data_IF_674930847985
#
_entry.id   IF_674930847985
#
_cell.length_a   1.000
_cell.length_b   1.000
_cell.length_c   1.000
_cell.angle_alpha   90.00
_cell.angle_beta   90.00
_cell.angle_gamma   90.00
#
_symmetry.space_group_name_H-M   'P 1'
#
loop_
_entity.id
_entity.type
_entity.pdbx_description
1 polymer ?
#
# COMPACT_ATOMS: atom_id res chain seq x y z
N UNK A 1 9.03 -4.23 -8.59
CA UNK A 1 9.21 -3.44 -7.93
C UNK A 1 10.38 -3.74 -6.66
N UNK A 2 11.96 -3.41 -6.99
CA UNK A 2 13.13 -3.93 -6.44
C UNK A 2 12.45 -3.51 -4.90
N UNK A 3 12.63 -4.99 -4.37
CA UNK A 3 12.98 -4.54 -2.45
C UNK A 3 13.83 -3.88 -2.34
N UNK A 4 13.51 -2.62 -1.47
CA UNK A 4 14.91 -1.79 -0.91
C UNK A 4 15.68 -2.83 -0.39
N UNK A 5 16.67 -3.32 -0.72
CA UNK A 5 17.83 -3.86 -0.16
C UNK A 5 18.58 -2.42 0.59
N UNK A 6 17.94 -2.65 1.84
CA UNK A 6 18.49 -1.36 2.89
C UNK A 6 19.56 -2.86 3.49
N UNK A 7 20.85 -1.89 3.00
CA UNK A 7 22.40 -2.50 3.55
C UNK A 7 22.03 -3.05 5.02
N UNK A 8 21.22 -2.45 5.31
CA UNK A 8 20.55 -2.89 7.66
C UNK A 8 19.38 -3.03 7.24
N UNK A 9 18.64 -4.05 8.08
CA UNK A 9 17.44 -4.76 7.86
C UNK A 9 16.32 -3.78 7.81
N UNK A 10 15.24 -4.53 7.38
CA UNK A 10 14.28 -3.66 7.19
C UNK A 10 13.82 -3.08 8.92
N UNK A 11 13.34 -1.77 8.27
CA UNK A 11 13.34 -0.72 10.27
C UNK A 11 12.08 -1.29 10.98
N UNK A 12 12.25 -1.11 12.09
CA UNK A 12 11.62 -1.70 13.58
C UNK A 12 10.09 -0.74 13.48
N UNK A 13 9.50 -1.19 13.51
CA UNK A 13 7.77 -0.34 13.73
C UNK A 13 7.95 0.00 15.14
N UNK A 14 8.02 1.36 15.58
CA UNK A 14 7.53 1.74 17.10
C UNK A 14 7.30 3.23 17.18
N UNK A 15 5.66 2.86 17.88
CA UNK A 15 4.65 4.30 17.66
C UNK A 15 5.58 4.83 18.86
N UNK A 16 6.76 5.34 19.57
CA UNK A 16 7.36 6.31 19.88
C UNK A 16 7.93 6.87 18.81
N UNK A 17 7.74 7.24 17.53
CA UNK A 17 8.66 7.52 16.69
C UNK A 17 7.31 8.38 15.60
N UNK A 18 6.20 8.73 16.65
CA UNK A 18 5.14 9.38 15.79
C UNK A 18 4.83 10.29 17.49
N UNK A 19 4.90 11.51 17.16
CA UNK A 19 4.25 12.82 18.24
C UNK A 19 4.06 13.97 17.41
N UNK A 20 3.29 14.52 18.32
CA UNK A 20 2.59 16.11 17.88
C UNK A 20 3.41 17.12 18.74
N UNK A 21 4.29 18.01 18.10
CA UNK A 21 4.52 19.22 18.54
C UNK A 21 4.42 20.27 17.62
N UNK A 22 4.71 21.39 18.45
CA UNK A 22 4.13 22.29 17.59
C UNK A 22 3.08 22.94 16.28
N UNK A 23 1.89 21.91 16.49
CA UNK A 23 1.24 22.12 16.02
C UNK A 23 1.44 21.04 14.79
N UNK A 24 2.44 20.07 14.67
CA UNK A 24 2.73 19.27 13.65
C UNK A 24 2.70 17.59 14.00
N UNK A 25 2.51 16.98 13.19
CA UNK A 25 2.77 15.53 13.33
C UNK A 25 3.94 15.23 13.02
N UNK A 26 4.99 14.97 13.58
CA UNK A 26 6.47 14.74 13.37
C UNK A 26 6.57 12.94 13.82
N UNK A 27 6.72 12.58 12.49
CA UNK A 27 7.83 10.75 12.18
C UNK A 27 9.20 11.11 12.34
N UNK A 28 9.55 10.54 13.33
CA UNK A 28 11.15 10.66 13.47
C UNK A 28 11.76 9.38 12.70
N UNK A 29 12.60 9.05 12.15
CA UNK A 29 13.56 8.13 11.88
C UNK A 29 14.88 8.19 12.95
N UNK A 30 15.01 6.84 13.52
CA UNK A 30 16.30 6.85 13.79
C UNK A 30 16.82 5.35 13.60
N UNK A 31 18.34 5.58 14.16
CA UNK A 31 18.87 4.46 14.55
C UNK A 31 19.60 3.98 15.86
N UNK A 32 18.21 3.80 16.62
CA UNK A 32 18.73 2.88 17.72
C UNK A 32 19.23 1.58 18.01
N UNK A 33 19.84 2.30 18.64
CA UNK A 33 20.44 1.07 19.36
C UNK A 33 19.78 -0.13 20.55
N UNK A 34 18.46 0.62 20.97
CA UNK A 34 18.15 0.20 22.09
C UNK A 34 16.88 -1.37 21.33
N UNK A 35 17.40 -1.70 19.86
CA UNK A 35 17.17 -3.26 19.70
C UNK A 35 17.78 -3.85 19.19
N UNK A 36 19.49 -3.98 19.79
CA UNK A 36 20.30 -4.92 19.24
C UNK A 36 19.77 -6.46 20.29
N UNK A 37 19.24 -7.00 18.86
CA UNK A 37 19.19 -8.46 18.87
C UNK A 37 21.08 -8.91 18.75
N UNK A 38 21.67 -9.87 19.23
CA UNK A 38 22.48 -10.85 19.18
C UNK A 38 22.51 -10.90 17.73
N UNK A 39 23.50 -10.99 16.80
CA UNK A 39 22.84 -11.49 15.61
C UNK A 39 22.11 -11.01 14.70
N UNK A 40 21.82 -10.10 14.63
CA UNK A 40 21.20 -9.02 14.00
C UNK A 40 21.49 -8.05 13.82
N UNK A 41 21.88 -6.87 12.67
CA UNK A 41 22.36 -5.70 12.81
C UNK A 41 21.33 -4.52 13.24
N UNK A 42 21.60 -3.44 13.94
CA UNK A 42 20.90 -2.48 14.25
C UNK A 42 20.01 -2.18 12.87
N UNK A 43 18.63 -2.22 13.57
CA UNK A 43 17.63 -2.01 12.32
C UNK A 43 17.22 -0.24 13.05
N UNK A 44 17.33 0.53 11.99
CA UNK A 44 16.86 1.52 12.51
C UNK A 44 15.12 1.85 12.91
N UNK A 45 14.62 2.86 13.79
CA UNK A 45 12.97 2.42 13.97
C UNK A 45 12.70 3.75 13.62
N UNK A 46 11.38 3.37 13.14
CA UNK A 46 10.40 4.59 12.53
C UNK A 46 9.23 4.46 12.84
N UNK A 47 8.11 5.23 12.78
CA UNK A 47 6.12 3.99 12.51
C UNK A 47 5.44 4.77 11.48
N UNK A 48 5.02 4.14 10.38
CA UNK A 48 3.99 4.68 9.87
C UNK A 48 2.66 5.42 10.64
N UNK A 49 2.37 6.17 10.23
CA UNK A 49 1.04 6.41 10.69
C UNK A 49 -0.17 6.07 9.71
N UNK A 50 -0.74 5.73 10.21
CA UNK A 50 -2.42 5.35 9.47
C UNK A 50 -3.43 5.38 9.95
N UNK A 51 -5.07 5.61 8.78
CA UNK A 51 -6.11 5.89 9.23
C UNK A 51 -6.25 4.62 8.92
N UNK A 52 -6.50 3.54 8.53
CA UNK A 52 -6.88 1.72 7.88
C UNK A 52 -7.85 1.99 8.75
N UNK A 53 -9.13 1.54 8.01
CA UNK A 53 -10.08 1.00 8.93
C UNK A 53 -11.19 2.02 9.61
N UNK A 54 -10.49 3.20 9.90
CA UNK A 54 -10.61 4.39 10.63
C UNK A 54 -11.79 5.50 10.15
N UNK A 55 -10.41 6.01 8.78
CA UNK A 55 -11.02 7.11 8.60
C UNK A 55 -10.81 6.74 6.51
N UNK A 56 -11.85 6.39 6.12
CA UNK A 56 -11.69 5.94 4.49
C UNK A 56 -12.47 7.08 3.86
N UNK A 57 -12.39 7.43 2.56
CA UNK A 57 -13.14 8.33 1.64
C UNK A 57 -12.99 7.31 -0.15
N UNK A 58 -14.65 7.44 -0.45
CA UNK A 58 -14.50 7.24 -1.80
C UNK A 58 -14.40 8.73 -3.23
N UNK A 59 -14.47 9.46 -2.95
CA UNK A 59 -14.05 10.57 -3.33
C UNK A 59 -13.99 12.12 -2.32
N UNK A 60 -12.71 12.76 -2.98
CA UNK A 60 -12.98 14.16 -2.30
C UNK A 60 -11.28 15.04 -2.87
N UNK A 61 -10.98 15.84 -2.08
CA UNK A 61 -9.93 16.19 -2.13
C UNK A 61 -8.91 16.06 -1.38
N UNK A 62 -7.44 15.30 -1.11
CA UNK A 62 -6.92 15.44 -0.55
C UNK A 62 -5.61 16.51 -0.41
N UNK A 63 -5.11 17.16 0.38
CA UNK A 63 -4.40 17.88 1.12
C UNK A 63 -3.05 17.63 1.89
N UNK A 64 -2.02 17.56 1.62
CA UNK A 64 -1.23 17.69 2.61
C UNK A 64 0.43 18.87 2.63
N UNK A 65 0.82 19.30 3.75
CA UNK A 65 1.95 20.49 4.12
C UNK A 65 2.57 19.76 4.96
N UNK A 66 4.02 18.78 3.80
CA UNK A 66 5.24 18.04 4.23
C UNK A 66 6.48 18.89 4.32
N UNK A 67 7.22 18.88 5.33
CA UNK A 67 8.27 19.09 5.47
C UNK A 67 9.73 18.04 5.52
N UNK A 68 9.76 17.58 4.79
CA UNK A 68 11.07 16.44 4.46
C UNK A 68 12.16 16.67 5.41
N UNK A 69 12.79 15.20 6.02
CA UNK A 69 14.60 15.84 6.30
C UNK A 69 15.35 16.22 5.66
N UNK A 70 16.35 17.11 6.05
CA UNK A 70 17.36 17.70 4.66
C UNK A 70 18.47 16.88 3.83
N UNK A 71 18.31 17.43 2.74
CA UNK A 71 19.03 16.38 2.01
C UNK A 71 20.30 16.42 2.17
N UNK A 72 21.25 15.92 3.32
CA UNK A 72 22.70 15.78 3.87
C UNK A 72 22.57 14.21 3.81
N UNK A 73 24.01 13.47 4.35
CA UNK A 73 24.16 12.27 3.90
C UNK A 73 23.34 11.62 5.14
N UNK A 74 22.56 12.05 5.18
CA UNK A 74 22.18 11.48 7.09
C UNK A 74 20.48 10.87 6.63
N UNK A 75 20.47 11.11 5.47
CA UNK A 75 19.05 10.59 4.74
C UNK A 75 19.34 10.20 3.73
N UNK A 76 19.99 9.46 3.72
CA UNK A 76 20.77 8.47 2.17
C UNK A 76 19.48 7.42 2.98
N UNK A 77 19.03 6.70 1.70
CA UNK A 77 17.74 5.72 2.21
C UNK A 77 16.70 5.88 3.22
N UNK A 78 16.28 7.25 3.31
CA UNK A 78 15.34 7.53 3.35
C UNK A 78 14.32 7.27 2.50
N UNK A 79 12.98 7.41 2.41
CA UNK A 79 11.67 6.74 1.54
C UNK A 79 10.58 7.71 2.48
N UNK A 80 10.16 8.62 2.28
CA UNK A 80 9.19 9.39 3.24
C UNK A 80 8.21 9.57 2.29
N UNK A 81 6.51 9.28 2.84
CA UNK A 81 5.73 9.40 1.21
C UNK A 81 4.42 9.31 2.33
N UNK A 82 3.47 10.11 1.53
CA UNK A 82 2.30 10.69 1.71
C UNK A 82 0.99 10.01 0.52
N UNK A 83 0.56 8.90 0.88
CA UNK A 83 -0.02 7.91 0.27
C UNK A 83 -1.89 7.09 0.36
N UNK A 84 -2.45 7.31 -0.28
CA UNK A 84 -3.48 6.18 0.37
C UNK A 84 -3.79 4.78 -0.37
N UNK A 85 -4.60 4.19 0.12
CA UNK A 85 -5.02 2.77 -0.17
C UNK A 85 -6.00 2.41 -0.03
N UNK A 86 -6.21 1.17 -1.25
CA UNK A 86 -7.66 0.74 -0.87
C UNK A 86 -7.84 0.11 0.32
N UNK A 87 -9.01 0.43 1.14
CA UNK A 87 -9.30 -0.10 2.44
C UNK A 87 -8.70 -2.24 2.75
N UNK A 88 -9.17 -2.49 1.29
CA UNK A 88 -9.27 -3.66 1.30
C UNK A 88 -7.62 -4.57 1.34
N UNK A 89 -6.51 -3.71 1.52
CA UNK A 89 -5.18 -3.98 1.89
C UNK A 89 -4.85 -2.71 3.37
N UNK A 90 -4.06 -3.43 4.38
CA UNK A 90 -3.52 -2.58 5.42
C UNK A 90 -2.15 -2.76 5.57
N UNK A 91 -1.40 -1.37 5.11
CA UNK A 91 0.34 -1.54 4.98
C UNK A 91 0.81 -2.28 6.73
N UNK A 92 1.72 -2.54 6.08
CA UNK A 92 2.45 -3.71 6.86
C UNK A 92 2.21 -5.12 7.53
N UNK A 93 0.61 -5.49 7.14
CA UNK A 93 0.32 -6.98 7.13
C UNK A 93 0.33 -7.65 5.33
N UNK A 94 1.46 -7.78 4.93
CA UNK A 94 1.79 -8.13 3.37
C UNK A 94 0.60 -9.58 3.12
N UNK A 95 0.16 -10.16 3.72
CA UNK A 95 -1.26 -11.32 3.61
C UNK A 95 -2.13 -10.47 2.98
N UNK A 96 -2.48 -9.07 3.38
CA UNK A 96 -3.67 -8.32 2.89
C UNK A 96 -3.59 -7.46 1.68
N UNK A 97 -2.23 -7.11 1.20
CA UNK A 97 -1.45 -6.79 0.22
C UNK A 97 -1.71 -7.92 -1.30
N UNK A 98 -1.69 -9.13 -0.37
CA UNK A 98 -1.18 -10.28 -1.75
C UNK A 98 -2.41 -10.51 -2.57
N UNK A 99 -2.28 -9.95 -3.77
CA UNK A 99 -3.53 -10.31 -4.67
C UNK A 99 -4.45 -9.24 -4.71
N UNK A 100 -4.55 -8.00 -3.80
CA UNK A 100 -4.95 -7.01 -3.63
C UNK A 100 -4.33 -5.79 -4.25
N UNK A 101 -2.78 -5.54 -4.11
CA UNK A 101 -2.18 -4.47 -4.59
C UNK A 101 -1.24 -5.21 -5.65
N UNK A 102 -1.01 -4.79 -6.48
CA UNK A 102 -1.41 -3.26 -7.11
C UNK A 102 -1.97 -2.85 -8.00
N UNK A 103 -3.29 -3.41 -7.40
CA UNK A 103 -4.34 -4.39 -8.71
C UNK A 103 -5.86 -3.14 -8.41
N UNK A 104 -6.25 -2.27 -9.56
CA UNK A 104 -7.55 -2.06 -8.99
C UNK A 104 -8.68 -2.28 -9.21
N UNK A 105 -8.95 -2.36 -10.40
CA UNK A 105 -10.10 -4.19 -10.87
C UNK A 105 -9.87 -4.68 -12.08
N UNK A 106 -9.60 -5.60 -12.08
CA UNK A 106 -9.21 -6.14 -13.56
C UNK A 106 -10.75 -6.51 -14.14
N UNK A 107 -11.71 -5.81 -14.69
CA UNK A 107 -12.57 -6.29 -15.78
C UNK A 107 -12.62 -6.89 -17.11
N UNK A 108 -11.27 -6.60 -17.53
CA UNK A 108 -10.87 -7.23 -19.03
C UNK A 108 -9.76 -6.94 -19.35
N UNK A 109 -9.10 -7.53 -20.01
CA UNK A 109 -7.18 -7.36 -20.68
C UNK A 109 -7.15 -8.47 -22.07
N UNK A 110 -6.84 -7.80 -22.67
CA UNK A 110 -6.12 -8.48 -23.92
C UNK A 110 -5.05 -8.62 -24.49
N UNK A 111 -4.31 -7.53 -23.25
CA UNK A 111 -2.86 -7.01 -23.94
C UNK A 111 -2.00 -7.55 -23.72
N UNK A 112 -2.01 -8.82 -23.06
CA UNK A 112 -0.83 -10.41 -23.00
C UNK A 112 -1.20 -11.22 -23.50
N UNK A 113 -2.08 -11.91 -24.38
CA UNK A 113 -2.80 -13.22 -24.49
C UNK A 113 -1.53 -13.41 -25.89
N UNK A 114 -1.25 -12.64 -26.67
CA UNK A 114 -0.24 -13.32 -28.04
C UNK A 114 0.65 -13.22 -27.37
N UNK A 115 0.70 -13.20 -26.45
CA UNK A 115 2.45 -12.61 -25.91
C UNK A 115 2.59 -14.03 -25.07
N UNK A 116 1.78 -14.73 -24.52
CA UNK A 116 1.95 -16.06 -24.14
C UNK A 116 0.72 -17.14 -23.97
N UNK A 117 1.14 -17.42 -25.98
CA UNK A 117 0.48 -18.28 -26.52
C UNK A 117 -1.38 -18.61 -26.10
N UNK A 118 -1.83 -17.40 -25.57
CA UNK A 118 -2.91 -17.89 -25.15
C UNK A 118 -3.33 -18.48 -23.79
N UNK A 119 -2.59 -19.25 -23.60
CA UNK A 119 -2.16 -19.80 -21.88
C UNK A 119 -2.89 -19.07 -20.70
N UNK A 120 -3.46 -19.73 -19.81
CA UNK A 120 -3.55 -19.33 -18.69
C UNK A 120 -2.30 -18.82 -17.90
N UNK A 121 -2.81 -17.36 -17.60
CA UNK A 121 -1.43 -17.49 -16.26
C UNK A 121 -1.07 -18.34 -15.24
N UNK A 122 0.02 -18.85 -14.63
CA UNK A 122 0.45 -20.02 -13.94
C UNK A 122 0.52 -19.10 -12.35
N UNK A 123 0.75 -17.60 -12.61
CA UNK A 123 0.48 -16.71 -11.34
C UNK A 123 -0.56 -16.66 -10.47
N UNK A 124 -0.51 -16.16 -9.59
CA UNK A 124 -1.98 -16.04 -8.58
C UNK A 124 -2.76 -15.09 -8.89
N UNK A 125 -2.66 -13.78 -9.52
CA UNK A 125 -3.80 -13.29 -10.40
C UNK A 125 -4.05 -12.36 -9.11
N UNK A 126 -5.14 -11.41 -9.95
CA UNK A 126 -6.16 -10.71 -8.87
C UNK A 126 -6.89 -11.37 -7.71
N UNK A 127 -6.57 -11.26 -6.58
CA UNK A 127 -7.42 -12.34 -5.45
C UNK A 127 -9.14 -11.62 -5.28
N UNK A 128 -9.67 -10.33 -5.48
CA UNK A 128 -10.79 -9.98 -6.21
C UNK A 128 -10.99 -9.55 -7.44
N UNK A 129 -11.14 -10.59 -8.74
CA UNK A 129 -11.20 -10.35 -10.02
C UNK A 129 -12.48 -10.40 -9.98
N UNK A 130 -13.07 -9.34 -11.31
CA UNK A 130 -14.27 -9.93 -11.66
C UNK A 130 -14.20 -11.26 -12.60
N UNK A 131 -13.21 -11.71 -12.73
CA UNK A 131 -13.12 -12.96 -14.17
C UNK A 131 -13.43 -14.40 -13.13
N UNK A 132 -13.53 -14.25 -11.55
CA UNK A 132 -14.40 -15.19 -11.20
C UNK A 132 -15.54 -15.56 -11.01
N UNK A 133 -17.22 -15.21 -11.87
CA UNK A 133 -18.05 -15.38 -11.98
C UNK A 133 -18.62 -14.29 -10.75
N UNK A 134 -17.66 -13.07 -10.21
CA UNK A 134 -18.45 -11.95 -9.58
C UNK A 134 -18.79 -10.65 -10.55
N UNK A 135 -19.48 -9.72 -10.57
CA UNK A 135 -19.85 -8.69 -11.24
C UNK A 135 -18.89 -7.41 -11.03
N UNK A 136 -18.38 -7.49 -9.89
CA UNK A 136 -17.48 -6.51 -9.40
C UNK A 136 -16.29 -6.82 -8.83
N UNK A 137 -14.88 -6.42 -9.77
CA UNK A 137 -13.66 -6.43 -9.52
C UNK A 137 -13.10 -5.58 -8.27
N UNK A 138 -12.35 -6.04 -6.98
CA UNK A 138 -11.62 -5.44 -6.21
C UNK A 138 -10.14 -5.46 -6.33
N UNK A 139 -9.63 -4.58 -5.89
CA UNK A 139 -8.49 -4.03 -5.35
C UNK A 139 -8.24 -3.73 -4.34
N UNK A 140 -6.89 -2.83 -4.19
CA UNK A 140 -6.11 -1.95 -2.59
C UNK A 140 -5.24 -1.04 -4.13
N UNK A 141 -5.41 -0.68 -4.90
CA UNK A 141 -4.56 0.52 -5.28
C UNK A 141 -3.88 1.31 -4.62
N UNK A 142 -2.57 2.16 -4.58
CA UNK A 142 -2.28 2.73 -4.09
C UNK A 142 -2.00 3.40 -4.92
N UNK A 143 -2.35 5.25 -3.98
CA UNK A 143 -2.18 6.69 -4.65
C UNK A 143 -1.46 7.38 -4.37
N UNK A 144 -0.14 7.57 -4.90
CA UNK A 144 1.00 8.43 -3.85
C UNK A 144 0.35 9.70 -4.22
N UNK A 145 -0.17 10.36 -3.33
CA UNK A 145 0.08 12.23 -2.92
C UNK A 145 1.57 12.26 -3.55
N UNK A 146 2.78 11.89 -2.67
CA UNK A 146 4.03 12.02 -2.84
C UNK A 146 4.97 10.98 -2.41
N UNK A 147 5.58 10.45 -3.40
CA UNK A 147 7.10 9.95 -2.64
C UNK A 147 8.23 10.40 -2.83
N UNK A 148 9.58 10.50 -1.55
CA UNK A 148 10.41 11.55 -1.53
C UNK A 148 11.51 10.33 -1.86
N UNK A 149 12.76 10.65 -2.73
CA UNK A 149 13.98 9.74 -1.99
C UNK A 149 15.25 10.19 -2.66
N UNK A 150 16.17 9.76 -1.89
CA UNK A 150 17.78 10.31 -2.19
C UNK A 150 17.97 10.24 -3.67
N UNK A 151 18.50 10.55 -4.83
CA UNK A 151 18.79 10.18 -5.98
C UNK A 151 19.83 9.24 -5.80
N UNK A 152 19.45 8.21 -7.06
CA UNK A 152 19.96 6.54 -7.03
C UNK A 152 20.86 6.67 -7.90
N UNK A 153 20.86 7.59 -8.85
CA UNK A 153 22.06 7.37 -9.68
C UNK A 153 23.32 8.53 -9.73
N UNK A 154 22.90 9.93 -8.88
CA UNK A 154 24.51 10.89 -8.93
C UNK A 154 24.71 10.63 -7.38
N UNK A 155 23.43 10.59 -6.72
CA UNK A 155 23.82 10.52 -4.91
C UNK A 155 23.41 12.32 -4.77
N UNK A 156 23.50 13.06 -5.65
CA UNK A 156 23.19 14.68 -5.25
C UNK A 156 21.95 14.54 -5.89
N UNK A 157 21.21 15.74 -4.45
CA UNK A 157 19.99 16.15 -5.07
C UNK A 157 19.01 15.33 -4.24
N UNK A 158 17.44 15.33 -4.28
CA UNK A 158 16.20 14.50 -3.76
C UNK A 158 15.43 14.65 -5.82
N UNK A 159 14.89 13.19 -5.56
CA UNK A 159 13.60 12.75 -6.33
C UNK A 159 12.49 12.79 -5.97
N UNK A 160 11.51 12.97 -6.71
CA UNK A 160 10.01 13.36 -6.13
C UNK A 160 9.12 12.71 -7.15
N UNK A 161 8.32 11.44 -6.48
CA UNK A 161 7.12 10.99 -7.62
C UNK A 161 6.28 11.36 -7.28
N UNK A 162 5.15 11.96 -7.60
CA UNK A 162 3.63 12.00 -7.85
C UNK A 162 2.61 11.99 -8.15
N UNK A 163 1.74 11.47 -8.25
CA UNK A 163 0.45 11.07 -9.07
C UNK A 163 -0.72 12.31 -8.68
N UNK A 164 -1.58 12.40 -9.89
CA UNK A 164 -2.45 13.50 -10.34
C UNK A 164 -3.67 12.85 -10.75
N UNK A 165 -4.72 12.87 -9.93
CA UNK A 165 -5.94 12.12 -10.20
C UNK A 165 -6.76 13.59 -10.00
N UNK A 166 -7.43 13.18 -11.23
CA UNK A 166 -9.12 14.54 -11.58
C UNK A 166 -10.00 13.58 -11.46
N UNK A 167 -10.62 13.72 -10.39
CA UNK A 167 -12.31 13.04 -10.51
C UNK A 167 -13.58 14.32 -10.66
N UNK A 168 -14.48 13.86 -11.55
CA UNK A 168 -15.47 15.26 -11.01
C UNK A 168 -16.04 15.21 -9.83
N UNK A 169 -16.13 16.04 -9.30
CA UNK A 169 -17.20 15.98 -7.86
C UNK A 169 -18.31 16.14 -8.02
N UNK A 170 -18.78 14.69 -8.25
CA UNK A 170 -20.72 14.74 -7.56
C UNK A 170 -21.15 15.73 -6.57
N UNK A 171 -21.98 16.74 -6.69
CA UNK A 171 -21.70 18.24 -5.52
C UNK A 171 -22.62 17.10 -4.32
N UNK A 172 -23.02 16.66 -3.48
CA UNK A 172 -23.82 16.54 -2.30
C UNK A 172 -23.67 15.27 -1.90
N UNK A 173 -22.93 14.47 -2.84
CA UNK A 173 -22.57 12.87 -2.40
C UNK A 173 -21.29 12.79 -1.02
N UNK A 174 -22.09 12.39 0.56
CA UNK A 174 -21.52 12.05 1.68
C UNK A 174 -20.51 11.07 1.12
N UNK A 175 -18.82 10.96 0.78
CA UNK A 175 -18.59 10.26 0.51
C UNK A 175 -17.49 9.42 1.87
N UNK A 176 -17.73 9.66 2.92
CA UNK A 176 -17.11 9.14 4.08
C UNK A 176 -17.01 7.70 4.81
N UNK A 177 -16.64 7.07 4.80
CA UNK A 177 -16.63 5.90 5.60
C UNK A 177 -15.69 4.89 4.62
N UNK A 178 -15.47 3.91 5.83
CA UNK A 178 -14.58 2.33 5.15
C UNK A 178 -15.85 1.31 4.91
N UNK A 179 -16.64 1.35 4.89
CA UNK A 179 -18.03 0.62 4.41
C UNK A 179 -18.96 1.26 3.70
N UNK A 180 -18.98 2.28 2.41
CA UNK A 180 -19.47 2.10 1.45
C UNK A 180 -20.79 1.25 1.01
N UNK A 181 -21.55 1.48 0.59
CA UNK A 181 -23.13 0.18 -0.07
C UNK A 181 -22.36 -0.13 -1.21
N UNK A 182 -21.60 0.58 -2.00
CA UNK A 182 -21.33 0.04 -3.44
C UNK A 182 -19.60 -1.03 -2.97
N UNK A 183 -19.17 -0.69 -2.23
CA UNK A 183 -17.72 -1.68 -2.25
C UNK A 183 -17.95 -1.83 -0.15
N UNK A 184 -18.18 -2.79 0.04
CA UNK A 184 -18.59 -3.02 1.46
C UNK A 184 -17.38 -3.99 1.84
N UNK A 185 -16.23 -3.46 2.67
CA UNK A 185 -15.23 -4.25 3.13
C UNK A 185 -15.14 -4.91 4.57
N UNK A 186 -16.36 -4.01 5.78
CA UNK A 186 -16.02 -4.45 6.88
C UNK A 186 -16.43 -6.15 6.99
N UNK A 187 -17.46 -6.84 6.21
CA UNK A 187 -17.51 -8.07 6.49
C UNK A 187 -16.22 -9.28 5.77
N UNK A 188 -15.57 -8.23 4.85
CA UNK A 188 -14.31 -8.77 4.12
C UNK A 188 -13.23 -8.86 5.35
N UNK A 189 -12.90 -8.03 5.91
CA UNK A 189 -11.77 -7.70 6.56
C UNK A 189 -12.66 -8.51 7.61
N UNK A 190 -13.64 -8.60 8.92
CA UNK A 190 -13.57 -9.27 9.79
C UNK A 190 -13.48 -10.48 9.97
N UNK A 191 -14.10 -11.35 8.37
CA UNK A 191 -14.08 -12.68 7.97
C UNK A 191 -12.51 -13.25 8.38
N UNK A 192 -11.88 -12.37 8.02
CA UNK A 192 -10.19 -12.53 7.59
C UNK A 192 -9.41 -11.67 8.47
N UNK A 193 -9.46 -11.41 9.68
CA UNK A 193 -9.18 -10.35 10.79
C UNK A 193 -8.00 -10.82 10.84
N UNK A 194 -7.28 -12.01 10.97
CA UNK A 194 -5.93 -12.60 11.25
C UNK A 194 -4.75 -12.38 10.12
N UNK A 195 -5.54 -12.29 8.90
CA UNK A 195 -4.56 -11.61 7.66
C UNK A 195 -4.26 -9.80 8.49
N UNK A 196 -4.93 -9.08 8.61
CA UNK A 196 -5.19 -7.67 9.29
C UNK A 196 -4.26 -7.56 10.63
N UNK A 197 -4.38 -8.63 11.62
CA UNK A 197 -3.94 -8.35 12.62
C UNK A 197 -2.74 -9.13 12.93
N UNK A 198 -2.25 -10.21 12.49
CA UNK A 198 -0.99 -11.04 12.53
C UNK A 198 0.34 -10.53 11.31
N UNK A 199 1.03 -9.80 11.70
CA UNK A 199 1.98 -9.22 10.89
C UNK A 199 2.99 -10.46 10.08
N UNK A 200 3.11 -11.79 10.92
CA UNK A 200 3.77 -12.45 11.02
C UNK A 200 3.01 -13.44 9.42
N UNK A 201 1.63 -13.31 9.25
CA UNK A 201 0.86 -13.87 7.89
C UNK A 201 1.56 -13.36 6.72
N UNK A 202 2.21 -13.53 6.07
CA UNK A 202 3.07 -13.02 4.43
C UNK A 202 2.55 -13.17 3.91
N UNK A 203 1.57 -14.07 3.26
CA UNK A 203 0.56 -14.60 1.91
C UNK A 203 -0.79 -15.08 2.62
N UNK A 204 -1.48 -14.63 1.37
CA UNK A 204 -3.20 -14.83 2.07
C UNK A 204 -3.09 -16.23 1.64
N UNK A 205 -3.41 -17.04 2.82
CA UNK A 205 -3.74 -18.63 3.26
C UNK A 205 -5.30 -18.75 3.13
N UNK A 206 -6.21 -18.07 3.05
CA UNK A 206 -7.88 -18.23 2.27
C UNK A 206 -8.14 -18.42 1.39
N UNK A 207 -9.22 -18.73 0.73
CA UNK A 207 -9.72 -19.56 -0.52
C UNK A 207 -9.53 -18.42 -1.00
N UNK A 208 -8.79 -18.19 -2.25
CA UNK A 208 -8.94 -17.45 -3.79
C UNK A 208 -10.00 -17.68 -4.39
N UNK A 209 -10.50 -16.84 -4.97
CA UNK A 209 -11.51 -17.24 -6.15
C UNK A 209 -10.31 -17.81 -7.28
N UNK A 210 -11.30 -18.54 -7.88
CA UNK A 210 -10.75 -19.31 -8.87
C UNK A 210 -10.69 -18.62 -10.26
N UNK A 211 -9.66 -18.34 -11.30
CA UNK A 211 -9.63 -18.09 -12.36
C UNK A 211 -10.20 -18.70 -13.16
N UNK A 212 -11.13 -18.54 -13.67
CA UNK A 212 -11.26 -19.11 -15.09
C UNK A 212 -11.43 -18.11 -16.28
N UNK A 213 -10.90 -19.00 -17.69
CA UNK A 213 -11.06 -18.26 -18.29
C UNK A 213 -12.38 -18.42 -19.11
N UNK A 214 -12.84 -17.37 -19.19
CA UNK A 214 -15.01 -16.74 -19.08
C UNK A 214 -14.82 -16.86 -21.03
N UNK A 215 -15.87 -16.85 -21.46
CA UNK A 215 -15.48 -17.47 -23.11
C UNK A 215 -15.13 -16.24 -23.59
N UNK A 216 -14.39 -15.81 -24.13
CA UNK A 216 -13.99 -14.75 -24.70
C UNK A 216 -13.43 -13.44 -24.03
N UNK A 217 -13.44 -13.70 -22.68
CA UNK A 217 -12.50 -12.76 -21.68
C UNK A 217 -12.12 -13.07 -20.37
N UNK A 218 -11.29 -12.61 -19.83
CA UNK A 218 -10.78 -13.59 -19.05
C UNK A 218 -9.09 -14.59 -19.68
#
# INVERSE_FOLDING_TARGET
>A
MPRARTLYGKPLYDPSQVVTRDGHLVITMDSTATHYTPGRSPAGSTAPFTSWNKFCFTRGYIEAAIVFPGPDANTQGYWPGAWTMGNLARPGYTATTDGTWPYTAALHSDASQSKYNFELSWLRGQKLSACSDVTVGRGAPEIDVLEVEKDKETGVGQVVSQSAQFASFADGEQNIGCNPPDFPTTDYINNHLEAYSNPNITLWQWDRPKNQLFHGSC
#
